data_IF_294322904081
#
_entry.id   IF_294322904081
#
_cell.length_a   1.000
_cell.length_b   1.000
_cell.length_c   1.000
_cell.angle_alpha   90.00
_cell.angle_beta   90.00
_cell.angle_gamma   90.00
#
_symmetry.space_group_name_H-M   'P 1'
#
loop_
_entity.id
_entity.type
_entity.pdbx_description
1 polymer ?
#
# COMPACT_ATOMS: atom_id res chain seq x y z
N UNK A 1 9.36 24.52 -16.79
CA UNK A 1 9.81 23.09 -16.96
C UNK A 1 10.72 22.61 -16.45
N UNK A 2 11.92 22.96 -16.72
CA UNK A 2 13.10 22.31 -15.94
C UNK A 2 13.19 22.95 -14.46
N UNK A 3 12.55 23.50 -13.71
CA UNK A 3 12.57 23.65 -12.21
C UNK A 3 11.78 23.08 -11.53
N UNK A 4 10.52 21.93 -12.37
CA UNK A 4 9.80 21.61 -11.92
C UNK A 4 9.97 20.00 -11.94
N UNK A 5 10.79 19.41 -13.26
CA UNK A 5 11.67 18.46 -12.93
C UNK A 5 12.74 17.99 -12.11
N UNK A 6 13.23 19.12 -11.62
CA UNK A 6 14.40 19.57 -10.45
C UNK A 6 13.86 19.10 -9.06
N UNK A 7 12.51 20.04 -9.07
CA UNK A 7 11.93 19.84 -8.11
C UNK A 7 11.11 18.31 -7.34
N UNK A 8 10.96 17.69 -8.22
CA UNK A 8 10.18 16.25 -8.30
C UNK A 8 11.12 15.61 -8.10
N UNK A 9 12.25 15.44 -8.50
CA UNK A 9 13.66 14.85 -8.25
C UNK A 9 14.29 14.78 -7.07
N UNK A 10 14.20 16.39 -6.46
CA UNK A 10 14.67 16.42 -4.92
C UNK A 10 13.15 15.76 -4.20
N UNK A 11 12.15 16.12 -4.24
CA UNK A 11 11.41 15.63 -3.23
C UNK A 11 11.06 13.94 -3.40
N UNK A 12 11.35 13.20 -4.75
CA UNK A 12 11.41 11.94 -4.80
C UNK A 12 12.47 11.27 -4.05
N UNK A 13 14.19 12.09 -4.12
CA UNK A 13 15.24 11.61 -3.27
C UNK A 13 14.58 11.57 -2.04
N UNK A 14 14.24 12.64 -1.55
CA UNK A 14 14.00 12.38 0.09
C UNK A 14 12.75 11.18 0.79
N UNK A 15 11.92 11.29 -0.35
CA UNK A 15 10.51 10.36 0.27
C UNK A 15 11.56 8.88 0.20
N UNK A 16 12.60 8.70 -0.79
CA UNK A 16 12.96 7.08 -1.22
C UNK A 16 14.15 6.87 -0.28
N UNK A 17 14.75 8.00 0.08
CA UNK A 17 15.82 7.99 1.10
C UNK A 17 15.50 7.95 2.77
N UNK A 18 14.57 8.51 2.72
CA UNK A 18 13.62 8.84 4.39
C UNK A 18 13.19 7.35 4.00
N UNK A 19 11.95 7.29 3.31
CA UNK A 19 11.23 5.61 3.79
C UNK A 19 12.18 4.61 3.86
N UNK A 20 13.13 4.11 2.99
CA UNK A 20 13.94 3.39 3.00
C UNK A 20 14.99 2.96 4.07
N UNK A 21 15.13 4.43 4.78
CA UNK A 21 16.25 4.22 5.92
C UNK A 21 14.77 3.95 7.14
N UNK A 22 14.03 4.26 7.23
CA UNK A 22 13.03 4.24 7.78
C UNK A 22 12.51 2.94 7.82
N UNK A 23 11.84 2.14 6.90
CA UNK A 23 11.76 0.62 6.61
C UNK A 23 13.08 -0.15 7.17
N UNK A 24 14.01 0.08 6.49
CA UNK A 24 15.31 -1.13 6.89
C UNK A 24 15.60 -0.72 8.32
N UNK A 25 15.51 0.75 9.01
CA UNK A 25 15.90 0.05 10.57
C UNK A 25 15.25 -0.03 10.98
N UNK A 26 13.55 -0.33 11.24
CA UNK A 26 12.30 -0.87 11.83
C UNK A 26 12.37 -2.09 12.07
N UNK A 27 12.66 -2.90 10.32
CA UNK A 27 13.66 -4.19 9.79
C UNK A 27 14.47 -4.96 10.90
N UNK A 28 15.56 -4.28 10.84
CA UNK A 28 16.57 -4.79 11.34
C UNK A 28 16.30 -4.81 12.92
N UNK A 29 15.54 -3.74 13.52
CA UNK A 29 15.06 -3.89 15.05
C UNK A 29 14.38 -5.03 15.29
N UNK A 30 13.39 -5.00 14.41
CA UNK A 30 12.66 -5.87 14.69
C UNK A 30 13.05 -7.67 14.68
N UNK A 31 13.88 -7.98 13.55
CA UNK A 31 14.73 -8.91 13.24
C UNK A 31 15.89 -9.29 14.93
N UNK A 32 16.48 -8.06 14.98
CA UNK A 32 17.27 -8.15 16.31
C UNK A 32 16.37 -8.60 17.47
N UNK A 33 14.74 -7.68 17.99
CA UNK A 33 14.62 -8.12 19.12
C UNK A 33 13.64 -9.40 18.95
N UNK A 34 13.46 -9.85 17.80
CA UNK A 34 12.78 -11.35 17.40
C UNK A 34 13.64 -12.18 17.58
N UNK A 35 14.87 -12.22 17.21
CA UNK A 35 15.69 -13.00 17.24
C UNK A 35 16.88 -13.46 19.30
N UNK A 36 16.36 -12.63 19.38
CA UNK A 36 16.77 -12.22 21.04
C UNK A 36 15.19 -12.56 21.90
N UNK A 37 14.33 -12.68 21.59
CA UNK A 37 13.21 -12.66 22.59
C UNK A 37 12.48 -14.26 22.42
N UNK A 38 12.75 -15.01 22.86
CA UNK A 38 11.38 -16.35 22.94
C UNK A 38 9.78 -16.09 22.75
N UNK A 39 9.98 -14.95 22.48
CA UNK A 39 8.22 -14.04 22.80
C UNK A 39 7.43 -14.32 21.30
N UNK A 40 8.38 -14.14 20.41
CA UNK A 40 7.62 -13.90 18.97
C UNK A 40 7.47 -14.96 18.44
N UNK A 41 7.55 -15.84 18.53
CA UNK A 41 7.03 -17.03 18.10
C UNK A 41 5.79 -17.31 18.90
N UNK A 42 5.54 -17.64 20.28
CA UNK A 42 4.50 -17.36 20.39
C UNK A 42 3.14 -16.79 20.09
N UNK A 43 3.68 -15.16 19.89
CA UNK A 43 2.74 -13.89 19.21
C UNK A 43 2.26 -14.27 18.09
N UNK A 44 3.28 -14.35 17.32
CA UNK A 44 3.26 -15.42 15.90
C UNK A 44 1.85 -15.94 15.76
N UNK A 45 2.31 -17.33 16.36
CA UNK A 45 1.33 -18.18 16.58
C UNK A 45 0.01 -17.45 17.55
N UNK A 46 -0.30 -17.13 18.51
CA UNK A 46 -1.37 -16.39 19.08
C UNK A 46 -2.83 -15.63 18.05
N UNK A 47 -1.50 -15.02 17.20
CA UNK A 47 -2.49 -13.97 15.57
C UNK A 47 -2.61 -15.47 15.00
N UNK A 48 -2.03 -16.45 14.29
CA UNK A 48 -2.41 -17.35 13.49
C UNK A 48 -3.69 -18.21 13.95
N UNK A 49 -3.76 -18.61 15.41
CA UNK A 49 -4.79 -19.37 16.02
C UNK A 49 -5.85 -18.06 16.05
N UNK A 50 -5.78 -16.83 16.63
CA UNK A 50 -6.84 -16.15 16.11
C UNK A 50 -7.60 -16.17 14.22
N UNK A 51 -6.43 -15.68 13.46
CA UNK A 51 -7.16 -15.77 12.51
C UNK A 51 -7.53 -16.60 12.15
N UNK A 52 -7.55 -18.23 12.16
CA UNK A 52 -8.15 -19.15 12.10
C UNK A 52 -9.39 -19.54 12.41
N UNK A 53 -9.39 -18.84 14.14
CA UNK A 53 -10.73 -18.86 14.53
C UNK A 53 -11.87 -18.06 14.20
N UNK A 54 -11.14 -16.71 13.33
CA UNK A 54 -11.91 -15.92 12.61
C UNK A 54 -12.74 -16.44 11.97
N UNK A 55 -11.72 -17.06 10.70
CA UNK A 55 -12.05 -17.84 9.47
C UNK A 55 -13.03 -19.05 9.72
N UNK A 56 -12.81 -19.78 10.42
CA UNK A 56 -14.00 -20.79 10.89
C UNK A 56 -15.00 -20.58 11.35
N UNK A 57 -15.41 -19.16 12.17
CA UNK A 57 -16.35 -17.98 11.94
C UNK A 57 -17.67 -17.67 11.01
N UNK A 58 -16.64 -17.07 9.99
CA UNK A 58 -16.89 -17.10 8.74
C UNK A 58 -17.49 -18.12 7.90
N UNK A 59 -17.20 -18.85 8.01
CA UNK A 59 -17.69 -19.96 7.19
C UNK A 59 -18.91 -20.65 7.51
N UNK A 60 -18.62 -20.66 9.09
CA UNK A 60 -20.04 -21.30 10.07
C UNK A 60 -21.28 -20.72 9.43
N UNK A 61 -21.09 -18.59 9.24
CA UNK A 61 -22.21 -17.54 9.01
C UNK A 61 -22.53 -18.51 7.69
N UNK A 62 -21.07 -18.73 6.84
CA UNK A 62 -21.45 -18.52 5.23
C UNK A 62 -22.72 -20.46 4.95
N UNK A 63 -22.29 -20.55 5.89
CA UNK A 63 -23.45 -22.46 5.79
C UNK A 63 -24.33 -22.08 6.38
N UNK A 64 -24.71 -21.37 7.34
CA UNK A 64 -26.01 -21.15 8.12
C UNK A 64 -27.14 -20.43 7.00
N UNK A 65 -26.72 -19.55 6.36
CA UNK A 65 -27.16 -18.30 5.41
C UNK A 65 -27.52 -19.55 4.34
N UNK A 66 -26.25 -20.51 3.72
CA UNK A 66 -26.89 -21.44 2.36
C UNK A 66 -27.98 -22.15 3.07
N UNK A 67 -28.15 -22.72 4.37
CA UNK A 67 -29.28 -23.62 4.93
C UNK A 67 -30.68 -22.86 4.89
N UNK A 68 -30.33 -21.52 4.90
CA UNK A 68 -31.68 -20.46 5.03
C UNK A 68 -32.22 -20.74 6.77
N UNK A 69 -31.20 -20.65 7.47
CA UNK A 69 -30.91 -20.54 9.08
C UNK A 69 -31.21 -18.94 9.56
N UNK A 70 -32.09 -18.00 10.20
CA UNK A 70 -31.89 -16.83 10.61
C UNK A 70 -30.32 -16.96 11.49
N UNK A 71 -29.58 -16.10 11.30
CA UNK A 71 -28.35 -16.22 12.25
C UNK A 71 -28.72 -15.18 13.27
N UNK A 72 -28.63 -16.00 14.47
CA UNK A 72 -28.40 -16.01 16.37
C UNK A 72 -27.52 -14.20 16.12
N UNK A 73 -27.93 -13.07 15.66
CA UNK A 73 -26.96 -12.18 15.47
C UNK A 73 -26.28 -12.03 16.80
N UNK A 74 -27.41 -11.85 18.26
CA UNK A 74 -26.71 -12.22 19.37
C UNK A 74 -25.21 -12.59 19.63
N UNK A 75 -25.75 -14.18 19.97
CA UNK A 75 -24.22 -15.27 19.66
C UNK A 75 -23.31 -14.47 18.84
N UNK A 76 -23.70 -14.12 17.50
CA UNK A 76 -22.97 -13.85 16.23
C UNK A 76 -21.85 -12.15 17.26
N UNK A 77 -22.79 -11.30 17.96
CA UNK A 77 -22.11 -10.19 18.38
C UNK A 77 -21.24 -10.51 19.35
N UNK A 78 -21.49 -11.27 20.48
CA UNK A 78 -20.57 -11.86 21.38
C UNK A 78 -19.25 -12.49 21.46
N UNK A 79 -19.74 -13.47 20.14
CA UNK A 79 -18.48 -13.80 19.24
C UNK A 79 -17.26 -12.85 19.01
N UNK A 80 -17.92 -12.07 18.22
CA UNK A 80 -17.02 -10.81 17.75
C UNK A 80 -16.30 -10.18 18.82
N UNK A 81 -17.04 -9.51 19.96
CA UNK A 81 -16.44 -8.88 21.10
C UNK A 81 -15.36 -9.85 21.56
N UNK A 82 -15.78 -10.94 21.63
CA UNK A 82 -14.41 -11.76 22.61
C UNK A 82 -13.29 -12.07 21.79
N UNK A 83 -13.23 -12.08 20.26
CA UNK A 83 -12.41 -11.80 19.20
C UNK A 83 -11.67 -10.56 19.24
N UNK A 84 -12.51 -9.60 19.23
CA UNK A 84 -11.94 -7.53 19.68
C UNK A 84 -11.33 -7.88 20.98
N UNK A 85 -11.43 -8.50 22.05
CA UNK A 85 -10.73 -8.68 23.06
C UNK A 85 -10.17 -9.28 23.38
N UNK A 86 -9.59 -10.53 22.92
CA UNK A 86 -8.09 -11.12 22.47
C UNK A 86 -7.14 -10.78 21.41
N UNK A 87 -8.00 -9.83 20.06
CA UNK A 87 -6.82 -9.11 19.75
C UNK A 87 -6.05 -7.76 20.27
N UNK A 88 -7.26 -7.41 20.77
CA UNK A 88 -7.06 -6.39 22.07
C UNK A 88 -5.50 -6.28 23.04
N UNK A 89 -5.82 -7.52 23.29
CA UNK A 89 -4.65 -8.10 24.58
C UNK A 89 -3.48 -8.74 23.81
N UNK A 90 -3.68 -8.82 22.22
CA UNK A 90 -2.39 -9.51 21.62
C UNK A 90 -1.67 -8.22 21.20
N UNK A 91 -2.28 -6.90 20.79
CA UNK A 91 -2.06 -5.84 20.34
C UNK A 91 -1.28 -5.15 21.59
N UNK A 92 -2.00 -5.36 23.04
CA UNK A 92 -0.84 -4.95 23.81
C UNK A 92 0.39 -5.67 24.61
N UNK A 93 0.34 -7.26 23.99
CA UNK A 93 1.89 -7.38 24.30
C UNK A 93 2.94 -7.23 23.12
N UNK A 94 2.41 -7.09 22.25
CA UNK A 94 2.91 -6.66 20.80
C UNK A 94 4.27 -5.34 21.29
N UNK A 95 5.51 -5.75 20.65
CA UNK A 95 6.84 -5.03 20.96
C UNK A 95 6.55 -3.87 19.60
N UNK A 96 7.19 -2.66 20.24
CA UNK A 96 6.54 -1.43 19.55
C UNK A 96 7.35 -1.37 17.73
N UNK A 97 8.39 -2.15 18.64
CA UNK A 97 9.13 -2.35 16.59
C UNK A 97 8.99 -2.66 15.62
N UNK A 98 8.15 -4.01 15.66
CA UNK A 98 7.16 -4.37 15.01
C UNK A 98 6.16 -3.85 14.11
N UNK A 99 5.49 -2.95 15.15
CA UNK A 99 4.39 -2.17 14.42
C UNK A 99 5.03 -1.04 13.76
N UNK A 100 6.15 -0.21 13.90
CA UNK A 100 7.08 0.30 13.20
C UNK A 100 7.65 -0.33 11.95
N UNK A 101 7.81 -1.36 11.92
CA UNK A 101 8.31 -1.97 10.67
C UNK A 101 7.07 -2.25 10.21
N UNK A 102 6.24 -2.87 10.50
CA UNK A 102 4.71 -2.80 9.20
C UNK A 102 4.22 -1.81 8.49
N UNK A 103 4.32 -0.39 9.47
CA UNK A 103 4.22 0.86 9.03
C UNK A 103 5.51 1.04 8.08
N UNK A 104 6.15 0.71 8.46
CA UNK A 104 8.00 1.20 8.11
C UNK A 104 7.58 1.05 6.69
N UNK A 105 7.63 -0.73 6.24
CA UNK A 105 7.13 -1.29 4.84
C UNK A 105 6.19 -0.63 4.06
N UNK A 106 5.11 -0.70 4.48
CA UNK A 106 3.91 0.05 3.94
C UNK A 106 4.49 1.60 3.24
N UNK A 107 5.07 2.85 4.27
CA UNK A 107 5.61 3.94 4.24
C UNK A 107 6.23 3.83 3.21
N UNK A 108 7.75 2.79 3.02
CA UNK A 108 8.62 3.01 1.76
C UNK A 108 8.02 1.77 0.37
N UNK A 109 6.88 1.26 0.67
CA UNK A 109 6.82 0.72 -0.64
C UNK A 109 6.02 1.22 -1.43
N UNK A 110 4.14 2.50 -0.89
CA UNK A 110 4.31 3.30 -1.37
C UNK A 110 4.32 4.67 -1.62
N UNK A 111 5.56 4.66 -0.35
CA UNK A 111 6.38 6.46 -1.28
C UNK A 111 7.55 6.43 -2.13
N UNK A 112 8.18 4.89 -1.76
CA UNK A 112 9.16 4.93 -2.53
C UNK A 112 8.64 4.92 -3.94
N UNK A 113 7.68 3.72 -4.05
CA UNK A 113 6.90 3.13 -5.88
C UNK A 113 6.44 4.45 -6.41
N UNK A 114 5.74 5.06 -5.19
CA UNK A 114 4.84 6.65 -6.13
C UNK A 114 5.63 7.80 -6.70
N UNK A 115 6.94 8.14 -5.33
CA UNK A 115 7.57 8.86 -5.82
C UNK A 115 8.23 8.95 -7.07
N UNK A 116 8.79 7.18 -7.18
CA UNK A 116 10.18 7.31 -8.33
C UNK A 116 9.35 6.86 -9.88
N UNK A 117 7.99 6.83 -9.72
CA UNK A 117 7.27 6.91 -10.89
C UNK A 117 6.42 8.03 -11.69
N UNK A 118 6.12 9.44 -10.35
CA UNK A 118 6.50 10.55 -10.33
C UNK A 118 7.17 11.08 -11.19
N UNK A 119 8.15 10.79 -10.53
CA UNK A 119 9.61 11.58 -10.88
C UNK A 119 10.19 11.45 -12.24
N UNK A 120 10.13 10.15 -12.71
CA UNK A 120 9.88 9.56 -14.18
C UNK A 120 9.27 10.66 -14.71
N UNK A 121 7.88 10.22 -14.66
CA UNK A 121 7.04 10.75 -15.46
C UNK A 121 6.75 12.30 -15.66
N UNK A 122 7.34 13.10 -14.79
CA UNK A 122 7.56 14.60 -14.94
C UNK A 122 9.05 15.17 -15.71
N UNK A 123 9.99 14.10 -15.53
CA UNK A 123 11.39 14.49 -16.21
C UNK A 123 10.93 14.01 -17.75
N UNK A 124 10.29 12.90 -17.90
CA UNK A 124 10.38 12.31 -19.20
C UNK A 124 9.28 13.73 -20.10
N UNK A 125 8.16 14.03 -18.96
CA UNK A 125 7.10 15.09 -20.15
C UNK A 125 7.82 16.38 -20.33
N UNK A 126 8.93 16.79 -19.23
CA UNK A 126 9.30 18.37 -18.99
C UNK A 126 10.42 18.19 -20.14
N UNK A 127 11.33 17.04 -20.09
CA UNK A 127 12.37 17.20 -21.50
C UNK A 127 12.01 16.95 -22.68
N UNK A 128 10.69 16.38 -22.65
CA UNK A 128 10.25 16.01 -24.63
C UNK A 128 9.70 16.92 -25.14
N UNK A 129 8.63 17.45 -23.90
CA UNK A 129 8.27 19.17 -24.27
C UNK A 129 9.43 20.52 -24.49
N UNK A 130 10.51 20.53 -23.91
CA UNK A 130 12.01 21.31 -23.84
C UNK A 130 11.91 21.17 -25.90
N UNK A 131 12.93 19.74 -25.58
CA UNK A 131 13.34 19.28 -26.76
C UNK A 131 12.58 19.68 -28.06
N UNK A 132 10.59 19.23 -28.06
CA UNK A 132 10.45 19.68 -28.84
C UNK A 132 9.75 21.59 -29.31
N UNK A 133 10.02 22.05 -28.17
CA UNK A 133 9.89 23.58 -28.38
C UNK A 133 10.95 24.27 -29.13
N UNK A 134 12.15 23.67 -29.11
CA UNK A 134 13.66 24.12 -29.50
C UNK A 134 14.08 23.15 -31.08
N UNK A 135 13.55 22.33 -31.38
CA UNK A 135 14.17 21.66 -32.77
C UNK A 135 13.24 21.89 -33.93
N UNK A 136 11.58 21.89 -33.06
CA UNK A 136 10.83 21.92 -34.53
C UNK A 136 10.28 23.44 -35.58
N UNK A 137 10.04 23.18 -36.28
CA UNK A 137 9.27 24.18 -37.39
C UNK A 137 8.35 24.84 -36.88
N UNK A 138 7.22 24.17 -36.06
CA UNK A 138 5.66 23.77 -35.38
C UNK A 138 5.70 23.51 -34.13
N UNK A 139 6.52 24.74 -33.55
CA UNK A 139 6.95 24.37 -31.63
C UNK A 139 5.73 23.78 -31.13
N UNK A 140 4.32 24.74 -31.23
CA UNK A 140 3.03 24.74 -30.32
C UNK A 140 2.67 22.93 -30.99
N UNK A 141 2.97 22.35 -31.30
CA UNK A 141 2.77 21.11 -31.74
C UNK A 141 3.35 20.10 -31.23
N UNK A 142 4.96 20.05 -31.12
CA UNK A 142 5.42 18.73 -30.72
C UNK A 142 5.85 19.15 -29.60
N UNK A 143 5.51 20.71 -28.63
CA UNK A 143 5.59 20.47 -27.34
C UNK A 143 4.48 19.74 -26.85
N UNK A 144 3.09 20.23 -27.18
CA UNK A 144 2.14 19.67 -26.30
C UNK A 144 1.73 18.02 -27.25
N UNK A 145 2.44 17.28 -27.85
CA UNK A 145 2.58 16.26 -27.75
C UNK A 145 2.71 15.57 -26.96
N UNK A 146 3.40 15.48 -26.40
CA UNK A 146 4.07 14.72 -24.82
C UNK A 146 2.49 14.12 -23.50
N UNK A 147 1.92 15.39 -23.59
CA UNK A 147 1.12 15.35 -22.73
C UNK A 147 0.12 14.67 -23.21
N UNK A 148 -0.29 14.66 -24.61
CA UNK A 148 -1.73 14.47 -25.24
C UNK A 148 -1.19 12.88 -25.31
N UNK A 149 -0.38 12.38 -25.42
CA UNK A 149 -0.26 11.00 -25.16
C UNK A 149 -0.18 10.48 -23.85
N UNK A 150 -0.11 11.28 -22.66
CA UNK A 150 0.07 11.34 -21.35
C UNK A 150 -1.61 11.03 -21.12
N UNK A 151 -2.36 11.97 -21.78
CA UNK A 151 -3.76 11.98 -21.19
C UNK A 151 -4.67 11.07 -22.23
N UNK A 152 -4.45 10.05 -23.08
CA UNK A 152 -5.03 9.37 -23.91
C UNK A 152 -4.59 7.87 -22.77
N UNK A 153 -3.34 7.90 -22.59
CA UNK A 153 -3.09 6.68 -21.36
C UNK A 153 -4.12 6.63 -20.24
N UNK A 154 -4.05 7.82 -19.54
CA UNK A 154 -4.83 7.99 -18.32
C UNK A 154 -6.44 7.35 -19.05
N UNK A 155 -6.67 7.93 -19.78
CA UNK A 155 -7.96 7.46 -20.20
C UNK A 155 -8.24 6.11 -20.52
N UNK A 156 -6.93 5.43 -21.11
CA UNK A 156 -7.30 3.72 -21.67
C UNK A 156 -7.52 2.70 -20.13
N UNK A 157 -6.06 3.49 -19.19
CA UNK A 157 -5.87 3.39 -18.04
C UNK A 157 -7.36 3.06 -17.01
N UNK A 158 -8.04 4.35 -17.33
CA UNK A 158 -9.40 4.58 -16.44
C UNK A 158 -10.33 2.89 -16.62
N UNK A 159 -10.61 3.22 -18.38
CA UNK A 159 -11.82 2.10 -18.65
C UNK A 159 -11.05 0.74 -18.67
N UNK A 160 -10.03 0.65 -18.48
CA UNK A 160 -9.10 -0.76 -17.89
C UNK A 160 -9.34 -1.34 -16.66
N UNK A 161 -9.26 -0.20 -15.97
CA UNK A 161 -9.39 -0.44 -14.20
C UNK A 161 -10.86 -0.28 -14.07
N UNK A 162 -12.16 0.39 -14.95
CA UNK A 162 -13.23 0.22 -14.84
C UNK A 162 -13.98 -1.43 -14.80
N UNK A 163 -13.57 -2.09 -16.37
CA UNK A 163 -13.92 -3.10 -16.49
C UNK A 163 -13.73 -4.28 -15.59
N UNK A 164 -12.42 -4.42 -15.18
CA UNK A 164 -11.89 -5.03 -14.14
C UNK A 164 -12.84 -5.24 -12.62
N UNK A 165 -13.11 -3.46 -12.17
CA UNK A 165 -13.91 -3.64 -11.29
C UNK A 165 -15.10 -3.77 -11.21
N UNK A 166 -16.22 -3.92 -12.47
CA UNK A 166 -17.37 -4.38 -12.80
C UNK A 166 -17.36 -5.51 -12.96
N UNK A 167 -16.34 -6.37 -13.15
CA UNK A 167 -16.15 -7.78 -13.07
C UNK A 167 -16.28 -8.77 -12.23
N UNK A 168 -15.93 -8.50 -11.09
CA UNK A 168 -16.12 -8.46 -9.95
C UNK A 168 -17.50 -8.20 -9.22
#
# INVERSE_FOLDING_TARGET
LSGFGSGACLVSFYLRVGGGIFSKGADLGGDLVGEMSESKFDEERRVFELQQRMENIANTRKERLQKGLEDDEEEALDQLRLLEEEMQDICADLHPIDFLDEIGEVICDVTGTCADLFESMVLILSTSAIIGAKISAVPHFLTGLPFWIVASGNIGCAVATFKVHCTE
#
